data_IF_293578822067
#
_entry.id   IF_293578822067
#
_cell.length_a   1.000
_cell.length_b   1.000
_cell.length_c   1.000
_cell.angle_alpha   90.00
_cell.angle_beta   90.00
_cell.angle_gamma   90.00
#
_symmetry.space_group_name_H-M   'P 1'
#
loop_
_entity.id
_entity.type
_entity.pdbx_description
1 polymer ?
#
# COMPACT_ATOMS: atom_id res chain seq x y z
N UNK A 1 -8.82 9.41 -6.22
CA UNK A 1 -7.30 8.77 -5.77
C UNK A 1 -6.06 9.76 -5.88
N UNK A 2 -5.39 10.14 -5.43
CA UNK A 2 -3.99 10.87 -6.05
C UNK A 2 -3.36 10.60 -6.95
N UNK A 3 -3.02 10.99 -7.49
CA UNK A 3 -2.06 11.10 -9.05
C UNK A 3 -0.83 10.28 -8.87
N UNK A 4 -0.18 10.11 -7.67
CA UNK A 4 1.20 9.81 -6.98
C UNK A 4 0.69 7.96 -6.89
N UNK A 5 -0.16 7.85 -7.07
CA UNK A 5 -0.62 6.79 -6.36
C UNK A 5 -0.53 5.67 -7.58
N UNK A 6 -0.68 6.28 -8.91
CA UNK A 6 -0.80 5.99 -10.29
C UNK A 6 0.49 6.08 -10.79
N UNK A 7 1.18 6.75 -10.44
CA UNK A 7 2.95 6.74 -10.65
C UNK A 7 3.49 6.04 -9.54
N UNK A 8 3.41 5.85 -8.33
CA UNK A 8 3.87 4.31 -7.47
C UNK A 8 3.78 3.15 -8.30
N UNK A 9 2.43 2.90 -8.67
CA UNK A 9 2.15 1.72 -9.56
C UNK A 9 2.74 1.54 -11.01
N UNK A 10 2.48 2.27 -11.68
CA UNK A 10 3.32 2.57 -12.65
C UNK A 10 5.09 2.20 -12.58
N UNK A 11 6.06 2.52 -11.48
CA UNK A 11 7.18 2.63 -10.77
C UNK A 11 7.17 0.84 -11.07
N UNK A 12 6.40 0.51 -9.83
CA UNK A 12 6.50 -0.62 -9.60
C UNK A 12 6.23 -1.83 -10.45
N UNK A 13 5.14 -1.52 -11.27
CA UNK A 13 4.86 -2.79 -12.62
C UNK A 13 6.11 -2.45 -13.50
N UNK A 14 6.42 -1.51 -14.19
CA UNK A 14 7.92 -1.27 -14.57
C UNK A 14 9.27 -1.94 -14.67
N UNK A 15 9.64 -1.81 -13.03
CA UNK A 15 10.81 -2.20 -12.31
C UNK A 15 9.94 -3.85 -12.21
N UNK A 16 9.06 -4.25 -11.98
CA UNK A 16 8.93 -5.73 -11.70
C UNK A 16 8.78 -6.33 -13.40
N UNK A 17 8.03 -5.95 -13.86
CA UNK A 17 7.68 -6.49 -15.18
C UNK A 17 8.18 -5.59 -17.02
N UNK A 18 8.72 -4.67 -16.51
CA UNK A 18 9.20 -3.58 -17.45
C UNK A 18 7.87 -2.97 -18.16
N UNK A 19 8.42 -2.28 -19.17
CA UNK A 19 7.38 -1.08 -19.27
C UNK A 19 6.48 -1.53 -20.55
N UNK A 20 6.52 -2.77 -21.83
CA UNK A 20 6.04 -2.92 -22.11
C UNK A 20 4.81 -3.71 -21.61
N UNK A 21 4.95 -4.36 -20.07
CA UNK A 21 3.80 -4.84 -19.79
C UNK A 21 3.23 -3.67 -18.78
N UNK A 22 3.64 -2.38 -18.56
CA UNK A 22 2.99 -1.42 -18.33
C UNK A 22 1.68 -1.00 -19.02
N UNK A 23 2.29 -0.60 -20.47
CA UNK A 23 1.43 -0.07 -21.44
C UNK A 23 0.53 -0.99 -21.69
N UNK A 24 0.72 -2.62 -22.08
CA UNK A 24 -0.31 -3.77 -22.04
C UNK A 24 -1.53 -3.10 -20.64
N UNK A 25 -1.09 -3.04 -19.40
CA UNK A 25 -1.94 -2.59 -18.86
C UNK A 25 -3.14 -1.61 -19.09
N UNK A 26 -2.48 -0.49 -19.54
CA UNK A 26 -3.36 0.41 -19.68
C UNK A 26 -4.18 0.55 -21.00
N UNK A 27 -3.46 -0.31 -22.03
CA UNK A 27 -4.20 -0.86 -23.03
C UNK A 27 -5.41 -1.54 -22.46
N UNK A 28 -5.67 -2.49 -21.96
CA UNK A 28 -6.12 -3.67 -21.28
C UNK A 28 -7.29 -3.37 -20.22
N UNK A 29 -6.64 -1.72 -19.30
CA UNK A 29 -7.89 -0.92 -18.63
C UNK A 29 -8.54 -0.19 -19.34
N UNK A 30 -7.85 0.21 -20.62
CA UNK A 30 -8.78 1.28 -21.41
C UNK A 30 -8.37 3.13 -20.81
N UNK A 31 -6.98 3.09 -20.40
CA UNK A 31 -6.64 3.87 -19.60
C UNK A 31 -5.43 4.58 -20.49
N UNK A 32 -5.28 5.88 -20.89
CA UNK A 32 -4.24 6.89 -21.06
C UNK A 32 -2.85 7.02 -20.53
N UNK A 33 -2.76 6.58 -19.30
CA UNK A 33 -1.96 6.88 -18.42
C UNK A 33 -1.21 8.09 -17.99
N UNK A 34 -1.65 9.24 -18.80
CA UNK A 34 -1.59 10.41 -18.50
C UNK A 34 -1.74 10.93 -16.53
N UNK A 35 -0.87 10.84 -15.73
CA UNK A 35 -1.07 11.28 -14.23
C UNK A 35 -0.34 12.19 -13.91
N UNK A 36 -0.75 13.45 -12.99
CA UNK A 36 0.41 14.04 -12.26
C UNK A 36 0.32 14.08 -10.72
N UNK A 37 1.72 14.40 -9.99
CA UNK A 37 1.65 14.13 -8.61
C UNK A 37 0.48 14.73 -7.73
N UNK A 38 0.22 15.32 -7.57
CA UNK A 38 -0.59 16.73 -7.25
C UNK A 38 -1.96 15.91 -7.82
N UNK A 39 -2.69 15.65 -9.03
CA UNK A 39 -3.79 15.71 -9.61
C UNK A 39 -4.55 14.59 -8.52
N UNK A 40 -6.21 14.75 -9.18
CA UNK A 40 -7.31 14.10 -8.41
C UNK A 40 -7.73 13.38 -9.63
N UNK A 41 -7.84 11.84 -9.45
CA UNK A 41 -8.48 11.55 -10.91
C UNK A 41 -9.52 10.27 -9.77
N UNK A 42 -10.15 9.78 -10.71
CA UNK A 42 -11.82 8.66 -10.15
C UNK A 42 -10.91 7.71 -9.42
N UNK A 43 -11.47 6.94 -8.23
CA UNK A 43 -10.98 5.77 -7.58
C UNK A 43 -11.09 4.83 -8.48
N UNK A 44 -11.97 4.68 -9.78
CA UNK A 44 -12.24 3.50 -10.62
C UNK A 44 -11.07 3.06 -11.21
N UNK A 45 -10.42 3.95 -11.63
CA UNK A 45 -9.19 4.26 -12.59
C UNK A 45 -8.12 3.18 -12.07
N UNK A 46 -8.48 3.64 -10.64
CA UNK A 46 -7.54 1.97 -9.89
C UNK A 46 -7.72 0.54 -10.13
N UNK A 47 -8.96 0.26 -10.00
CA UNK A 47 -10.08 -0.78 -9.84
C UNK A 47 -9.57 -1.17 -11.25
N UNK A 48 -9.56 -0.51 -12.19
CA UNK A 48 -9.31 -0.39 -14.12
C UNK A 48 -8.34 -1.56 -14.13
N UNK A 49 -7.01 -0.75 -13.37
CA UNK A 49 -5.68 -1.63 -13.41
C UNK A 49 -5.31 -2.46 -12.88
N UNK A 50 -6.24 -2.92 -11.21
CA UNK A 50 -6.18 -3.88 -10.90
C UNK A 50 -6.78 -5.01 -11.94
N UNK A 51 -7.90 -4.66 -12.31
CA UNK A 51 -9.34 -5.65 -12.79
C UNK A 51 -7.96 -6.08 -14.41
N UNK A 52 -7.36 -5.46 -14.66
CA UNK A 52 -6.43 -5.73 -15.66
C UNK A 52 -5.67 -6.89 -15.69
N UNK A 53 -4.81 -6.12 -14.25
CA UNK A 53 -3.61 -6.84 -14.35
C UNK A 53 -4.44 -8.43 -13.29
N UNK A 54 -5.29 -8.03 -13.00
CA UNK A 54 -5.43 -9.68 -12.22
C UNK A 54 -6.08 -10.72 -13.48
N UNK A 55 -6.59 -10.10 -14.37
CA UNK A 55 -7.22 -11.20 -15.73
C UNK A 55 -5.82 -11.74 -16.53
N UNK A 56 -4.37 -10.39 -16.82
CA UNK A 56 -3.50 -10.88 -17.33
C UNK A 56 -2.70 -11.88 -16.73
N UNK A 57 -2.69 -11.44 -15.58
CA UNK A 57 -1.63 -12.72 -14.20
C UNK A 57 -2.84 -13.84 -13.82
N UNK A 58 -3.78 -14.32 -14.08
CA UNK A 58 -4.81 -15.23 -13.57
C UNK A 58 -4.56 -15.30 -12.21
N UNK A 59 -4.77 -13.84 -11.44
CA UNK A 59 -4.44 -13.86 -10.25
C UNK A 59 -6.12 -13.19 -9.44
N UNK A 60 -6.26 -13.33 -8.42
CA UNK A 60 -7.57 -12.49 -7.10
C UNK A 60 -6.95 -10.95 -7.71
N UNK A 61 -8.15 -10.25 -7.66
CA UNK A 61 -8.18 -8.51 -7.59
C UNK A 61 -7.32 -8.59 -6.16
N UNK A 62 -7.87 -9.06 -5.13
CA UNK A 62 -6.99 -8.35 -3.87
C UNK A 62 -5.49 -9.08 -3.77
N UNK A 63 -5.42 -9.84 -4.27
CA UNK A 63 -4.22 -10.20 -4.52
C UNK A 63 -2.79 -9.28 -5.23
N UNK A 64 -3.57 -8.76 -6.60
CA UNK A 64 -3.29 -7.71 -7.43
C UNK A 64 -2.91 -6.46 -6.53
N UNK A 65 -3.94 -6.01 -5.39
CA UNK A 65 -4.06 -4.99 -4.69
C UNK A 65 -3.10 -5.28 -3.51
N UNK A 66 -2.65 -6.30 -3.08
CA UNK A 66 -1.69 -6.68 -1.81
C UNK A 66 0.08 -6.00 -2.61
N UNK A 67 0.15 -6.64 -3.94
CA UNK A 67 1.33 -6.67 -4.62
C UNK A 67 1.69 -5.16 -5.30
N UNK A 68 0.52 -4.35 -5.53
CA UNK A 68 0.59 -2.87 -5.53
C UNK A 68 1.04 -1.85 -4.37
N UNK A 69 0.35 -2.78 -3.08
CA UNK A 69 0.53 -1.80 -1.82
C UNK A 69 1.82 -2.32 -1.72
N UNK A 70 2.64 -3.23 -1.36
CA UNK A 70 3.65 -3.47 -1.57
C UNK A 70 4.51 -2.65 -1.87
N UNK A 71 4.42 -2.64 -3.65
CA UNK A 71 5.37 -1.82 -4.20
C UNK A 71 5.44 -0.63 -3.95
N UNK A 72 4.55 -0.22 -3.72
CA UNK A 72 3.62 1.63 -3.20
C UNK A 72 4.56 2.04 -2.00
N UNK A 73 4.45 1.13 -0.71
CA UNK A 73 5.01 1.90 0.19
C UNK A 73 6.60 2.04 -0.17
N UNK A 74 7.25 1.28 -0.84
CA UNK A 74 8.64 1.14 -0.92
C UNK A 74 8.96 2.44 -1.94
N UNK A 75 8.37 3.12 -3.38
CA UNK A 75 8.31 3.94 -3.48
C UNK A 75 8.31 5.50 -2.82
N UNK A 76 7.09 5.40 -1.91
CA UNK A 76 6.80 6.64 -1.58
C UNK A 76 7.58 6.75 -0.41
N UNK A 77 8.01 5.55 0.18
CA UNK A 77 9.53 6.12 1.25
C UNK A 77 10.49 6.37 0.32
N UNK A 78 10.94 5.98 -0.65
CA UNK A 78 11.81 6.69 -1.32
C UNK A 78 11.88 7.91 -1.66
N UNK A 79 10.65 8.30 -1.92
CA UNK A 79 10.36 9.37 -2.82
C UNK A 79 10.36 10.69 -1.52
N UNK A 80 10.33 10.24 -0.03
CA UNK A 80 9.74 10.76 1.05
C UNK A 80 10.54 10.39 2.34
N UNK A 81 12.07 9.74 2.24
CA UNK A 81 12.39 9.51 3.12
C UNK A 81 12.02 10.09 4.74
N UNK A 82 12.09 11.23 4.87
CA UNK A 82 11.49 12.62 6.02
C UNK A 82 10.11 11.83 6.93
N UNK A 83 9.67 11.47 6.07
CA UNK A 83 8.18 10.75 6.70
C UNK A 83 8.31 9.42 7.61
N UNK A 84 9.45 9.17 7.44
CA UNK A 84 9.60 7.76 8.52
C UNK A 84 11.25 8.16 8.94
N UNK A 85 11.94 9.23 8.91
CA UNK A 85 12.97 9.30 9.49
C UNK A 85 13.27 9.28 11.06
N UNK A 86 12.46 9.52 11.78
CA UNK A 86 12.02 9.48 13.21
C UNK A 86 11.59 7.49 13.66
N UNK A 87 11.11 7.35 12.58
CA UNK A 87 10.62 5.58 13.03
C UNK A 87 11.83 4.38 12.77
N UNK A 88 11.74 3.88 13.76
CA UNK A 88 12.84 2.64 13.62
C UNK A 88 12.47 1.02 13.12
N UNK A 89 10.99 1.09 13.07
CA UNK A 89 10.33 -0.41 12.51
C UNK A 89 9.00 -0.03 12.08
N UNK A 90 8.42 -0.72 11.49
CA UNK A 90 7.39 -1.20 11.01
C UNK A 90 6.16 -0.97 12.00
N UNK A 91 6.09 -1.41 13.19
CA UNK A 91 5.40 -1.04 14.10
C UNK A 91 5.01 0.50 14.59
N UNK A 92 6.56 1.44 14.53
CA UNK A 92 6.41 2.51 14.91
C UNK A 92 5.62 3.33 14.03
N UNK A 93 6.19 2.75 12.99
CA UNK A 93 4.86 3.54 11.59
C UNK A 93 3.06 2.96 11.54
N UNK A 94 3.00 2.26 12.44
CA UNK A 94 1.98 1.76 12.13
C UNK A 94 1.12 2.46 13.68
N UNK A 95 1.49 2.21 14.57
CA UNK A 95 0.90 3.05 15.62
C UNK A 95 0.91 4.54 15.64
N UNK A 96 1.49 5.16 14.25
CA UNK A 96 1.89 6.39 14.37
C UNK A 96 1.06 7.35 12.96
N UNK A 97 0.33 6.24 12.10
CA UNK A 97 -0.48 6.67 10.62
C UNK A 97 -1.38 7.59 11.12
N UNK A 98 -1.91 7.56 12.06
CA UNK A 98 -3.15 8.60 12.32
C UNK A 98 -2.34 9.68 13.44
N UNK A 99 -1.93 9.74 13.90
CA UNK A 99 -1.23 10.89 14.47
C UNK A 99 -0.07 11.65 13.49
N UNK A 100 0.50 11.16 12.88
CA UNK A 100 1.56 11.63 11.97
C UNK A 100 1.64 11.57 10.55
N UNK A 101 1.97 10.07 9.97
CA UNK A 101 2.35 10.15 8.83
C UNK A 101 1.11 10.30 7.92
N UNK A 102 -0.32 10.15 8.08
CA UNK A 102 -1.39 10.66 7.27
C UNK A 102 -1.45 12.06 7.21
N UNK A 103 -1.57 12.80 8.11
CA UNK A 103 -1.58 13.95 8.73
C UNK A 103 -0.13 14.87 7.75
N UNK A 104 1.11 13.96 7.84
CA UNK A 104 1.69 14.79 6.94
C UNK A 104 1.80 14.43 4.99
N UNK A 105 1.04 12.60 4.84
CA UNK A 105 1.32 12.68 3.54
C UNK A 105 -0.41 13.49 2.82
N UNK A 106 -1.06 14.39 3.41
CA UNK A 106 -2.12 15.18 3.52
C UNK A 106 -1.68 16.42 3.10
N UNK A 107 -0.56 17.17 3.59
CA UNK A 107 0.28 18.58 3.89
C UNK A 107 1.19 18.02 2.30
N UNK A 108 1.89 16.53 1.78
CA UNK A 108 2.34 16.92 0.92
C UNK A 108 1.60 16.84 -0.21
N UNK A 109 0.26 16.18 -0.37
CA UNK A 109 -0.79 15.95 -1.18
C UNK A 109 -1.90 16.44 -0.92
N UNK A 110 -2.52 18.07 -1.00
CA UNK A 110 -3.71 18.40 -0.69
C UNK A 110 -5.08 17.75 -1.51
N UNK A 111 -5.81 17.84 -0.34
CA UNK A 111 -6.97 17.12 -0.78
C UNK A 111 -6.77 14.95 -0.62
N UNK A 112 -5.50 14.60 -0.41
CA UNK A 112 -5.72 13.22 0.02
C UNK A 112 -6.59 12.46 0.63
N UNK A 113 -7.60 11.63 0.27
CA UNK A 113 -8.14 11.27 1.76
C UNK A 113 -7.37 9.71 1.65
N UNK A 114 -7.10 9.52 3.41
CA UNK A 114 -6.49 8.30 3.49
C UNK A 114 -6.92 7.44 4.87
N UNK A 115 -7.29 6.37 4.67
CA UNK A 115 -8.07 5.63 5.58
C UNK A 115 -7.49 6.10 7.08
N UNK A 116 -8.50 5.38 7.82
CA UNK A 116 -8.27 5.56 9.29
C UNK A 116 -8.18 3.69 10.03
N UNK A 117 -6.71 3.59 10.75
CA UNK A 117 -6.62 2.48 11.66
C UNK A 117 -6.66 3.04 12.85
N UNK A 118 -7.58 1.90 13.63
CA UNK A 118 -6.70 1.75 15.25
C UNK A 118 -6.41 0.87 15.35
N UNK A 119 -4.99 0.85 15.76
CA UNK A 119 -3.95 0.08 15.87
C UNK A 119 -3.75 -0.29 17.62
N UNK A 120 -3.99 -1.45 18.10
CA UNK A 120 -3.48 -1.56 18.99
C UNK A 120 -2.57 -2.84 19.62
N UNK A 121 -1.97 -2.49 20.75
CA UNK A 121 -0.42 -3.53 20.90
C UNK A 121 -1.43 -4.36 22.04
N UNK A 122 -0.70 -5.74 21.59
CA UNK A 122 -1.00 -6.75 22.86
C UNK A 122 -0.04 -6.58 23.39
N UNK A 123 -0.08 -8.17 24.43
CA UNK A 123 0.55 -8.00 26.09
C UNK A 123 1.93 -9.09 25.19
N UNK A 124 1.63 -9.96 24.14
CA UNK A 124 2.05 -10.85 23.63
C UNK A 124 2.58 -10.07 22.21
N UNK A 125 3.02 -8.81 22.00
CA UNK A 125 3.47 -8.29 21.16
C UNK A 125 2.40 -8.20 19.52
N UNK A 126 1.58 -8.47 19.67
CA UNK A 126 0.70 -9.09 18.32
C UNK A 126 0.06 -7.38 18.19
N UNK A 127 0.07 -7.33 16.78
CA UNK A 127 -0.86 -5.56 16.58
C UNK A 127 -2.11 -5.97 16.04
N UNK A 128 -3.33 -5.67 16.51
CA UNK A 128 -4.75 -5.67 16.25
C UNK A 128 -4.73 -4.24 15.16
N UNK A 129 -4.96 -4.22 14.10
CA UNK A 129 -5.49 -3.02 13.00
C UNK A 129 -6.92 -3.55 12.41
N UNK A 130 -7.69 -2.04 12.84
CA UNK A 130 -8.53 -1.56 12.52
C UNK A 130 -8.86 -0.92 11.63
N UNK A 131 -8.89 -1.12 10.25
CA UNK A 131 -8.68 -0.44 8.73
C UNK A 131 -10.17 -0.33 8.80
N UNK A 132 -10.38 1.09 8.10
CA UNK A 132 -12.00 1.85 7.86
C UNK A 132 -11.79 2.62 6.95
N UNK A 133 -12.39 2.85 5.69
CA UNK A 133 -12.60 3.88 4.24
C UNK A 133 -13.70 3.27 3.61
N UNK A 134 -14.66 4.80 3.34
CA UNK A 134 -15.23 4.29 2.44
C UNK A 134 -14.62 3.89 0.61
N UNK A 135 -13.83 3.65 0.53
CA UNK A 135 -12.65 2.99 -1.02
C UNK A 135 -12.69 1.81 -0.85
N UNK A 136 -13.11 0.71 0.34
CA UNK A 136 -12.60 -0.49 0.08
C UNK A 136 -11.33 -1.26 0.43
N UNK A 137 -10.28 -0.32 0.27
CA UNK A 137 -8.96 -0.93 -0.07
C UNK A 137 -8.44 -1.61 1.13
N UNK A 138 -8.89 -2.32 1.55
CA UNK A 138 -8.23 -3.76 3.16
C UNK A 138 -7.09 -4.17 2.26
N UNK A 139 -7.07 -4.65 1.28
CA UNK A 139 -6.12 -5.56 0.55
C UNK A 139 -5.17 -4.89 0.36
N UNK A 140 -5.31 -3.82 -0.67
CA UNK A 140 -4.37 -2.76 -0.53
C UNK A 140 -3.15 -1.73 1.00
N UNK A 141 -4.10 -2.09 1.61
CA UNK A 141 -3.56 -1.49 3.02
C UNK A 141 -2.66 -2.53 3.52
N UNK A 142 -2.93 -4.24 3.70
CA UNK A 142 -2.22 -5.13 3.79
C UNK A 142 -1.31 -5.24 2.95
N UNK A 143 -0.61 -5.10 1.56
CA UNK A 143 0.16 -5.01 0.73
C UNK A 143 0.93 -3.78 1.77
N UNK A 144 0.56 -2.42 1.68
CA UNK A 144 1.72 -1.34 2.26
C UNK A 144 1.80 -1.66 3.73
N UNK A 145 1.03 -2.28 4.42
CA UNK A 145 2.04 -2.90 6.16
C UNK A 145 3.03 -3.84 5.59
N UNK A 146 2.75 -5.21 4.74
CA UNK A 146 3.66 -5.97 4.28
C UNK A 146 4.97 -4.96 3.39
N UNK A 147 4.78 -4.00 2.77
CA UNK A 147 5.67 -3.10 2.49
C UNK A 147 6.72 -2.43 3.06
N UNK A 148 5.95 -1.46 4.04
CA UNK A 148 6.53 -1.04 5.73
C UNK A 148 7.85 -2.02 6.07
N UNK A 149 7.25 -3.58 6.90
CA UNK A 149 7.87 -4.90 7.02
C UNK A 149 8.96 -4.63 6.06
N UNK A 150 9.04 -5.07 4.82
CA UNK A 150 10.54 -5.09 3.84
C UNK A 150 11.43 -3.90 4.20
N UNK A 151 10.88 -2.69 3.81
CA UNK A 151 11.58 -2.09 4.33
C UNK A 151 12.35 -1.47 5.75
N UNK A 152 11.94 -2.29 6.87
CA UNK A 152 12.81 -1.95 8.00
C UNK A 152 13.82 -3.24 8.39
N UNK A 153 13.34 -3.88 7.17
CA UNK A 153 14.17 -5.20 7.09
C UNK A 153 13.03 -6.29 8.41
N UNK A 154 12.34 -6.50 8.44
CA UNK A 154 10.97 -7.16 8.83
C UNK A 154 10.28 -8.13 8.23
N UNK A 155 9.81 -8.84 9.09
CA UNK A 155 8.21 -9.90 8.11
C UNK A 155 7.51 -9.54 8.97
N UNK A 156 6.49 -9.40 7.91
CA UNK A 156 5.36 -9.02 8.96
C UNK A 156 4.32 -10.64 8.28
N UNK A 157 3.90 -11.69 9.36
CA UNK A 157 3.34 -12.37 9.46
C UNK A 157 1.57 -11.83 9.25
N UNK A 158 0.61 -12.13 8.51
CA UNK A 158 -0.80 -12.11 8.60
C UNK A 158 -1.02 -13.62 9.62
N UNK A 159 -2.02 -13.41 10.66
CA UNK A 159 -2.39 -14.27 11.39
C UNK A 159 -4.15 -14.21 10.89
N UNK A 160 -4.63 -13.33 10.98
CA UNK A 160 -6.17 -13.03 10.81
C UNK A 160 -6.40 -12.02 10.00
N UNK A 161 -7.28 -11.95 8.84
CA UNK A 161 -8.06 -10.98 8.03
C UNK A 161 -9.12 -10.93 7.88
N UNK A 162 -9.81 -10.39 8.57
CA UNK A 162 -11.59 -10.34 8.15
C UNK A 162 -11.79 -9.18 7.50
N UNK A 163 -12.24 -8.95 5.96
CA UNK A 163 -12.01 -7.98 5.11
C UNK A 163 -13.97 -8.10 5.01
N UNK A 164 -14.41 -6.61 4.86
CA UNK A 164 -16.59 -6.59 5.07
C UNK A 164 -16.03 -5.40 3.94
N UNK A 165 -15.10 -4.89 3.39
CA UNK A 165 -15.49 -4.00 2.30
C UNK A 165 -14.85 -2.62 3.02
N UNK A 166 -15.92 -1.69 3.54
CA UNK A 166 -15.37 -0.43 3.82
C UNK A 166 -14.51 -0.48 4.98
N UNK A 167 -14.34 -1.94 6.21
CA UNK A 167 -13.80 -1.93 7.09
C UNK A 167 -12.83 -3.54 6.71
N UNK A 168 -11.64 -3.11 7.31
CA UNK A 168 -10.94 -5.08 7.73
C UNK A 168 -9.91 -4.49 8.96
N UNK A 169 -10.20 -6.12 9.56
CA UNK A 169 -9.43 -6.33 10.90
C UNK A 169 -8.31 -7.44 10.32
N UNK A 170 -7.03 -6.94 11.08
CA UNK A 170 -5.65 -7.59 10.58
C UNK A 170 -5.45 -7.65 12.20
N UNK A 171 -4.47 -9.30 12.35
CA UNK A 171 -4.18 -9.26 13.22
C UNK A 171 -2.72 -9.83 12.65
N UNK A 172 -1.59 -9.15 13.39
CA UNK A 172 -0.30 -9.47 12.52
C UNK A 172 0.86 -9.15 13.67
N UNK A 173 1.62 -10.56 13.60
CA UNK A 173 3.18 -10.29 14.11
C UNK A 173 4.21 -9.93 13.61
N UNK A 174 4.90 -9.10 13.86
CA UNK A 174 6.48 -8.39 13.14
C UNK A 174 7.43 -9.35 13.71
N UNK A 175 8.39 -9.53 13.01
CA UNK A 175 9.56 -10.58 13.29
C UNK A 175 10.68 -9.58 12.40
N UNK A 176 11.97 -9.61 13.34
CA UNK A 176 13.12 -9.22 12.55
C UNK A 176 13.28 -10.29 11.22
N UNK A 177 13.88 -9.81 10.24
CA UNK A 177 13.62 -10.62 9.25
C UNK A 177 15.46 -11.45 9.27
N UNK A 178 15.55 -12.96 9.44
CA UNK A 178 16.86 -12.80 9.32
C UNK A 178 17.84 -13.22 8.27
N UNK A 179 18.28 -12.17 8.07
CA UNK A 179 19.36 -12.11 6.72
C UNK A 179 20.02 -13.05 6.37
N UNK A 180 19.52 -13.64 5.38
CA UNK A 180 21.08 -14.06 4.38
C UNK A 180 21.86 -12.91 3.95
N UNK A 181 22.97 -12.28 4.78
CA UNK A 181 23.84 -11.71 4.74
C UNK A 181 24.50 -12.96 3.83
N UNK A 182 24.68 -13.20 2.59
CA UNK A 182 25.60 -14.11 1.50
C UNK A 182 26.27 -12.61 0.01
#
# INVERSE_FOLDING_TARGET
MKGVVFILVEEFVTDQFGAEAWDGLLEAAGLDGVWTTLGSYPDEQLTMLVDAAAKRFELPPEQVQRLVGQGTFSGLAAQHPELLEDHKSSRTVLLDLNGIIHPEVMKLYPGAEVPWFDVTEQADGLLHLHYRSRRALGPLAEGLIVGAGAYFGETIELLSVVDTGEECQMVIRIEQSTGAKG
#
